data_IF_196604181095
#
_entry.id   IF_196604181095
#
_cell.length_a   1.000
_cell.length_b   1.000
_cell.length_c   1.000
_cell.angle_alpha   90.00
_cell.angle_beta   90.00
_cell.angle_gamma   90.00
#
_symmetry.space_group_name_H-M   'P 1'
#
loop_
_entity.id
_entity.type
_entity.pdbx_description
1 polymer ?
#
# COMPACT_ATOMS: atom_id res chain seq x y z
N UNK A 1 11.17 42.29 -66.32
CA UNK A 1 10.29 42.27 -65.34
C UNK A 1 10.89 40.40 -64.95
N UNK A 2 11.47 40.13 -64.32
CA UNK A 2 11.45 40.29 -62.86
C UNK A 2 11.56 38.70 -61.88
N UNK A 3 12.39 38.03 -62.03
CA UNK A 3 12.20 36.99 -60.90
C UNK A 3 11.10 36.21 -60.29
N UNK A 4 11.14 35.10 -60.50
CA UNK A 4 11.16 34.01 -59.12
C UNK A 4 11.70 32.74 -59.63
N UNK A 5 12.98 32.17 -58.99
CA UNK A 5 13.47 31.68 -58.04
C UNK A 5 12.89 30.64 -57.20
N UNK A 6 12.93 29.40 -57.66
CA UNK A 6 13.68 28.13 -56.28
C UNK A 6 12.55 27.82 -55.62
N UNK A 7 12.22 26.26 -55.68
CA UNK A 7 12.11 25.73 -54.43
C UNK A 7 11.32 24.47 -54.12
N UNK A 8 12.00 23.09 -54.71
CA UNK A 8 11.39 21.76 -54.37
C UNK A 8 12.56 21.35 -54.17
N UNK A 9 12.99 21.56 -52.51
CA UNK A 9 13.79 20.19 -51.95
C UNK A 9 12.84 20.05 -51.24
N UNK A 10 12.74 18.54 -51.65
CA UNK A 10 11.80 17.20 -50.85
C UNK A 10 12.99 17.37 -49.57
N UNK A 11 12.85 17.74 -48.88
CA UNK A 11 13.61 17.46 -47.09
C UNK A 11 12.79 16.27 -46.64
N UNK A 12 13.46 14.90 -46.94
CA UNK A 12 13.30 13.95 -45.54
C UNK A 12 13.40 14.53 -44.44
N UNK A 13 12.66 14.61 -43.72
CA UNK A 13 12.26 14.98 -42.55
C UNK A 13 12.04 13.52 -42.12
N UNK A 14 13.03 12.20 -41.74
CA UNK A 14 13.18 11.07 -41.04
C UNK A 14 13.14 11.69 -39.63
N UNK A 15 11.28 11.80 -38.83
CA UNK A 15 11.70 11.99 -37.71
C UNK A 15 12.20 10.73 -36.91
N UNK A 16 13.37 10.50 -37.03
CA UNK A 16 13.76 9.60 -36.10
C UNK A 16 13.20 9.90 -34.55
N UNK A 17 12.35 9.61 -34.02
CA UNK A 17 11.89 10.18 -32.79
C UNK A 17 12.52 9.02 -32.11
N UNK A 18 13.80 9.38 -31.24
CA UNK A 18 14.47 8.63 -30.27
C UNK A 18 13.84 8.81 -28.85
N UNK A 19 12.51 7.62 -29.00
CA UNK A 19 11.92 7.47 -27.54
C UNK A 19 13.50 7.15 -26.91
N UNK A 20 14.17 8.11 -26.43
CA UNK A 20 15.04 7.72 -24.63
C UNK A 20 13.43 7.15 -24.42
N UNK A 21 13.89 5.68 -23.80
CA UNK A 21 13.14 5.35 -22.85
C UNK A 21 13.73 5.65 -21.35
N UNK A 22 12.90 6.77 -20.88
CA UNK A 22 13.43 7.51 -19.54
C UNK A 22 13.83 6.37 -18.45
N UNK A 23 15.32 6.05 -18.28
CA UNK A 23 15.80 5.30 -17.69
C UNK A 23 14.92 5.25 -15.96
N UNK A 24 14.58 4.32 -16.26
CA UNK A 24 13.56 4.35 -14.57
C UNK A 24 14.33 4.70 -13.72
N UNK A 25 13.99 5.52 -13.07
CA UNK A 25 14.71 6.09 -11.62
C UNK A 25 14.84 4.86 -10.49
N UNK A 26 15.66 4.33 -10.37
CA UNK A 26 15.81 3.19 -9.22
C UNK A 26 16.55 4.04 -7.82
N UNK A 27 15.40 3.87 -6.71
CA UNK A 27 15.46 3.92 -5.86
C UNK A 27 16.06 2.79 -4.95
N UNK A 28 16.74 3.30 -4.38
CA UNK A 28 18.09 1.99 -3.30
C UNK A 28 17.46 2.61 -1.79
N UNK A 29 16.79 1.59 -1.35
CA UNK A 29 16.42 1.88 0.35
C UNK A 29 17.17 0.69 1.18
N UNK A 30 18.02 1.21 2.32
CA UNK A 30 18.14 0.04 3.16
C UNK A 30 16.92 0.69 4.43
N UNK A 31 16.36 -0.45 5.26
CA UNK A 31 15.37 -0.58 5.67
C UNK A 31 15.10 -1.39 6.40
N UNK A 32 14.35 -1.08 7.79
CA UNK A 32 13.83 -2.51 8.66
C UNK A 32 12.25 -2.53 8.77
N UNK A 33 12.13 -3.91 8.74
CA UNK A 33 10.81 -4.13 9.26
C UNK A 33 10.32 -5.06 10.41
N UNK A 34 9.22 -4.96 10.97
CA UNK A 34 9.74 -5.66 12.19
C UNK A 34 8.18 -6.10 12.42
N UNK A 35 7.74 -7.46 12.80
CA UNK A 35 6.73 -8.21 13.42
C UNK A 35 6.43 -8.19 14.64
N UNK A 36 5.63 -8.38 15.71
CA UNK A 36 5.20 -8.80 16.80
C UNK A 36 4.62 -9.84 17.09
N UNK A 37 5.09 -11.08 16.89
CA UNK A 37 4.53 -12.35 17.25
C UNK A 37 2.88 -12.26 18.16
N UNK A 38 2.07 -12.49 17.41
CA UNK A 38 1.23 -12.94 18.70
C UNK A 38 1.28 -14.71 18.96
N UNK A 39 0.82 -15.53 20.44
CA UNK A 39 0.70 -16.58 20.42
C UNK A 39 -0.38 -17.26 19.37
N UNK A 40 1.02 -18.60 19.11
CA UNK A 40 0.45 -19.44 18.01
C UNK A 40 1.12 -19.30 16.66
N UNK A 41 1.44 -17.94 16.40
CA UNK A 41 1.92 -17.36 15.04
C UNK A 41 3.21 -18.21 14.81
N UNK A 42 3.15 -19.03 13.84
CA UNK A 42 4.69 -19.79 13.09
C UNK A 42 5.78 -18.54 12.41
N UNK A 43 6.64 -19.41 12.80
CA UNK A 43 7.97 -18.28 12.57
C UNK A 43 8.09 -17.89 10.88
N UNK A 44 7.84 -18.53 10.24
CA UNK A 44 7.48 -18.35 8.66
C UNK A 44 6.84 -17.20 8.61
N UNK A 45 5.42 -17.31 9.12
CA UNK A 45 4.64 -15.93 9.29
C UNK A 45 5.19 -15.52 9.57
N UNK A 46 5.80 -14.84 10.60
CA UNK A 46 6.59 -13.62 11.20
C UNK A 46 7.44 -13.03 10.47
N UNK A 47 8.51 -14.09 10.00
CA UNK A 47 9.52 -13.57 9.00
C UNK A 47 8.76 -13.04 7.51
N UNK A 48 7.73 -13.64 7.09
CA UNK A 48 7.14 -12.69 5.81
C UNK A 48 6.78 -11.77 5.52
N UNK A 49 6.14 -11.18 7.07
CA UNK A 49 5.35 -10.22 7.48
C UNK A 49 6.25 -9.31 8.05
N UNK A 50 7.45 -9.70 9.11
CA UNK A 50 8.70 -8.53 8.72
C UNK A 50 9.13 -8.07 7.87
N UNK A 51 9.37 -9.32 6.54
CA UNK A 51 9.60 -8.66 5.11
C UNK A 51 8.89 -7.87 4.29
N UNK A 52 7.97 -8.06 4.56
CA UNK A 52 6.56 -7.78 4.07
C UNK A 52 6.87 -5.92 4.41
N UNK A 53 6.64 -5.54 5.38
CA UNK A 53 7.34 -4.35 6.69
C UNK A 53 7.90 -3.50 5.88
N UNK A 54 8.95 -4.60 6.16
CA UNK A 54 10.70 -3.81 5.51
C UNK A 54 10.13 -3.27 3.94
N UNK A 55 9.98 -4.13 3.41
CA UNK A 55 9.05 -3.48 1.57
C UNK A 55 8.56 -2.16 1.70
N UNK A 56 7.40 -2.46 1.88
CA UNK A 56 6.34 -1.65 2.66
C UNK A 56 6.89 0.25 3.01
N UNK A 57 7.63 0.04 3.82
CA UNK A 57 8.68 0.99 4.37
C UNK A 57 9.52 1.98 2.94
N UNK A 58 9.85 0.48 2.68
CA UNK A 58 10.74 1.59 1.34
C UNK A 58 10.12 2.07 0.25
N UNK A 59 8.68 1.51 -0.32
CA UNK A 59 7.89 1.62 -1.05
C UNK A 59 7.32 3.25 -1.10
N UNK A 60 6.95 3.01 0.38
CA UNK A 60 6.13 4.28 1.37
C UNK A 60 6.75 5.49 0.60
N UNK A 61 8.42 5.17 1.38
CA UNK A 61 9.63 5.89 1.13
C UNK A 61 9.73 6.66 -0.26
N UNK A 62 10.51 5.24 -1.07
CA UNK A 62 10.61 5.82 -2.53
C UNK A 62 9.22 6.52 -3.25
N UNK A 63 7.77 6.29 -3.19
CA UNK A 63 6.61 6.68 -3.62
C UNK A 63 6.48 8.04 -3.37
N UNK A 64 7.02 8.64 -2.05
CA UNK A 64 6.90 10.10 -1.46
C UNK A 64 7.60 10.55 -2.38
N UNK A 65 9.02 10.72 -2.64
CA UNK A 65 9.72 10.93 -3.46
C UNK A 65 9.50 11.53 -4.84
N UNK A 66 9.23 9.87 -5.45
CA UNK A 66 8.83 9.69 -6.75
C UNK A 66 7.43 10.87 -7.26
N UNK A 67 6.26 10.92 -6.38
CA UNK A 67 5.18 12.05 -6.38
C UNK A 67 5.55 13.40 -6.15
N UNK A 68 6.33 13.78 -5.18
CA UNK A 68 6.87 14.99 -5.82
C UNK A 68 7.68 14.92 -6.04
N UNK A 69 8.98 14.58 -7.13
CA UNK A 69 9.17 14.73 -8.84
C UNK A 69 7.90 14.45 -9.55
N UNK A 70 6.95 14.20 -9.87
CA UNK A 70 5.97 14.42 -10.09
C UNK A 70 6.21 12.97 -11.35
N UNK A 71 6.95 11.72 -10.97
CA UNK A 71 7.50 10.84 -11.89
C UNK A 71 5.76 9.84 -11.25
N UNK A 72 5.43 9.91 -10.89
CA UNK A 72 4.55 9.00 -10.38
C UNK A 72 3.12 9.54 -9.84
N UNK A 73 1.81 9.61 -10.05
CA UNK A 73 0.49 10.08 -10.13
C UNK A 73 0.65 9.89 -7.87
N UNK A 74 -0.47 10.87 -7.90
CA UNK A 74 -0.66 10.84 -6.20
C UNK A 74 -1.44 9.78 -5.52
N UNK A 75 -1.97 9.26 -6.61
CA UNK A 75 -3.25 7.99 -6.60
C UNK A 75 -4.30 8.07 -6.00
N UNK A 76 -4.29 9.40 -4.76
CA UNK A 76 -5.66 9.83 -4.03
C UNK A 76 -6.03 8.57 -2.83
N UNK A 77 -7.20 8.59 -3.42
CA UNK A 77 -8.24 7.32 -2.68
C UNK A 77 -7.47 5.49 -2.68
N UNK A 78 -6.88 5.43 -4.09
CA UNK A 78 -6.08 4.25 -4.41
C UNK A 78 -4.64 4.25 -3.86
N UNK A 79 -4.07 4.92 -3.41
CA UNK A 79 -3.06 5.34 -2.80
C UNK A 79 -2.58 3.62 -2.17
N UNK A 80 -3.27 3.82 -1.16
CA UNK A 80 -2.90 2.63 -0.12
C UNK A 80 -3.16 1.07 -0.66
N UNK A 81 -3.76 1.06 -2.01
CA UNK A 81 -4.38 -0.31 -2.38
C UNK A 81 -3.02 -0.43 -3.19
N UNK A 82 -2.54 0.30 -4.54
CA UNK A 82 -1.89 0.94 -5.23
C UNK A 82 -0.21 0.33 -4.87
N UNK A 83 -0.04 1.13 -3.51
CA UNK A 83 1.08 0.86 -2.96
C UNK A 83 1.66 -0.67 -1.76
N UNK A 84 0.52 -1.02 -1.69
CA UNK A 84 0.09 -2.72 -0.66
C UNK A 84 0.69 -3.63 -2.10
N UNK A 85 0.39 -3.35 -3.19
CA UNK A 85 0.43 -4.56 -4.80
C UNK A 85 1.67 -4.22 -4.76
N UNK A 86 2.13 -2.94 -4.55
CA UNK A 86 3.62 -2.19 -5.36
C UNK A 86 4.89 -3.31 -4.55
N UNK A 87 4.30 -3.58 -3.04
CA UNK A 87 5.03 -4.09 -2.36
C UNK A 87 5.19 -5.19 -2.40
N UNK A 88 4.63 -6.25 -2.78
CA UNK A 88 4.54 -7.42 -3.25
C UNK A 88 5.82 -7.49 -4.07
N UNK A 89 5.44 -7.20 -4.98
CA UNK A 89 6.13 -7.48 -6.49
C UNK A 89 7.95 -6.86 -6.49
N UNK A 90 8.03 -5.70 -5.52
CA UNK A 90 9.75 -4.96 -5.78
C UNK A 90 10.79 -5.88 -5.19
N UNK A 91 11.27 -5.92 -5.80
CA UNK A 91 12.83 -6.93 -5.66
C UNK A 91 13.71 -6.15 -4.26
N UNK A 92 13.60 -6.95 -3.21
CA UNK A 92 14.42 -6.71 -2.13
C UNK A 92 15.17 -7.94 -1.23
N UNK A 93 16.79 -7.73 -1.31
CA UNK A 93 17.69 -8.34 -0.56
C UNK A 93 17.55 -7.90 1.04
N UNK A 94 17.88 -9.83 1.61
CA UNK A 94 17.77 -9.67 2.85
C UNK A 94 19.18 -9.41 3.17
N UNK A 95 19.08 -8.55 3.96
CA UNK A 95 20.82 -7.95 4.41
C UNK A 95 21.15 -8.79 5.90
N UNK A 96 19.95 -8.60 6.92
CA UNK A 96 19.99 -9.11 8.19
C UNK A 96 18.39 -9.69 8.35
N UNK A 97 18.53 -10.72 9.26
CA UNK A 97 17.55 -11.07 9.68
C UNK A 97 18.00 -11.54 11.46
N UNK A 98 16.86 -10.99 12.53
CA UNK A 98 17.00 -11.73 13.74
C UNK A 98 15.24 -11.57 14.16
N UNK A 99 15.17 -13.31 15.40
CA UNK A 99 14.58 -13.21 16.46
C UNK A 99 14.67 -12.54 17.90
N UNK A 100 13.83 -11.23 18.65
CA UNK A 100 13.79 -10.85 19.49
C UNK A 100 12.80 -11.63 20.33
N UNK A 101 13.44 -12.21 21.37
CA UNK A 101 12.26 -12.67 22.59
C UNK A 101 12.64 -12.07 23.85
N UNK A 102 11.65 -11.36 24.34
CA UNK A 102 11.66 -11.03 25.73
C UNK A 102 10.21 -11.43 26.26
N UNK A 103 10.21 -12.09 26.89
CA UNK A 103 9.02 -13.21 28.12
C UNK A 103 8.34 -13.49 27.01
N UNK A 104 7.08 -13.45 26.93
CA UNK A 104 6.39 -14.32 26.37
C UNK A 104 6.30 -13.26 25.18
N UNK A 105 6.56 -12.42 24.87
CA UNK A 105 6.72 -11.89 23.25
C UNK A 105 7.45 -12.34 23.10
N UNK A 106 7.50 -12.02 21.49
CA UNK A 106 8.49 -12.75 20.01
C UNK A 106 8.48 -11.31 19.31
N UNK A 107 9.48 -10.65 18.81
CA UNK A 107 9.77 -9.63 17.52
C UNK A 107 10.67 -10.34 16.43
N UNK A 108 10.31 -10.64 15.10
CA UNK A 108 11.02 -10.90 13.99
C UNK A 108 11.35 -9.55 13.40
N UNK A 109 12.37 -9.12 13.02
CA UNK A 109 13.09 -7.77 12.75
C UNK A 109 13.86 -8.65 11.02
N UNK A 110 13.35 -7.60 9.83
CA UNK A 110 13.93 -7.82 8.18
C UNK A 110 14.45 -6.49 8.24
N UNK A 111 16.05 -6.65 7.83
CA UNK A 111 16.66 -5.47 7.14
C UNK A 111 16.95 -5.96 6.25
N UNK A 112 16.70 -4.96 5.07
CA UNK A 112 16.67 -4.96 3.62
C UNK A 112 17.04 -4.13 2.93
N UNK A 113 17.45 -4.48 1.66
CA UNK A 113 18.05 -3.37 0.70
C UNK A 113 16.89 -3.73 -0.19
N UNK A 114 15.99 -2.54 -0.91
CA UNK A 114 15.07 -2.57 -1.42
C UNK A 114 15.36 -2.26 -3.17
N UNK A 115 14.79 -2.12 -3.95
CA UNK A 115 14.97 -1.20 -5.16
C UNK A 115 13.41 -0.79 -5.17
N UNK A 116 13.50 -0.10 -5.74
CA UNK A 116 11.91 0.33 -5.84
C UNK A 116 11.93 1.47 -7.44
N UNK A 117 11.19 1.37 -8.34
CA UNK A 117 11.08 2.54 -9.40
C UNK A 117 9.52 3.03 -9.47
N UNK A 118 9.58 3.88 -10.54
CA UNK A 118 8.49 4.46 -10.93
C UNK A 118 7.64 3.11 -11.53
N UNK A 119 7.58 2.63 -12.64
CA UNK A 119 7.35 1.39 -13.23
C UNK A 119 6.35 0.74 -12.38
N UNK A 120 7.18 0.30 -10.91
CA UNK A 120 6.40 -0.84 -9.69
C UNK A 120 5.08 -0.06 -9.69
N UNK A 121 4.90 1.34 -9.96
CA UNK A 121 4.03 1.72 -9.31
C UNK A 121 2.60 1.86 -10.48
N UNK A 122 3.29 1.78 -11.71
CA UNK A 122 2.25 1.69 -12.68
C UNK A 122 2.00 -0.26 -12.79
N UNK A 123 2.63 -0.65 -12.80
CA UNK A 123 2.08 -2.19 -12.64
C UNK A 123 0.96 -2.69 -11.64
N UNK A 124 1.28 -2.20 -10.51
CA UNK A 124 0.43 -2.14 -8.86
C UNK A 124 -1.40 -1.72 -9.89
N UNK A 125 -0.59 -0.52 -10.26
CA UNK A 125 -2.47 0.43 -10.88
C UNK A 125 -2.96 -0.68 -11.79
N UNK A 126 -2.35 -1.03 -12.94
CA UNK A 126 -2.68 -1.88 -13.66
C UNK A 126 -3.39 -3.40 -13.12
N UNK A 127 -2.47 -3.54 -12.31
CA UNK A 127 -3.21 -5.01 -11.49
C UNK A 127 -4.07 -5.07 -10.44
N UNK A 128 -4.09 -3.33 -10.06
CA UNK A 128 -5.58 -3.16 -9.02
C UNK A 128 -6.63 -2.97 -9.50
N UNK A 129 -6.47 -2.33 -10.83
CA UNK A 129 -7.70 -2.38 -12.16
C UNK A 129 -7.91 -3.76 -13.52
N UNK A 130 -7.38 -4.70 -13.27
CA UNK A 130 -7.66 -5.96 -13.25
C UNK A 130 -7.98 -6.98 -11.98
N UNK A 131 -8.02 -6.58 -10.60
CA UNK A 131 -8.56 -7.03 -9.61
C UNK A 131 -10.00 -6.32 -9.32
N UNK A 132 -10.22 -5.30 -9.62
CA UNK A 132 -11.28 -4.30 -9.45
C UNK A 132 -12.33 -5.25 -10.44
N UNK A 133 -12.07 -5.65 -11.62
CA UNK A 133 -12.95 -6.17 -12.52
C UNK A 133 -13.13 -7.76 -12.38
N UNK A 134 -12.23 -8.06 -11.80
CA UNK A 134 -12.34 -9.79 -11.07
C UNK A 134 -13.52 -9.52 -9.90
N UNK A 135 -13.26 -8.95 -9.14
CA UNK A 135 -14.09 -9.04 -7.91
C UNK A 135 -15.59 -8.38 -8.35
N UNK A 136 -15.96 -7.38 -9.53
CA UNK A 136 -17.07 -6.87 -10.18
C UNK A 136 -18.13 -8.16 -10.30
N UNK A 137 -17.65 -9.48 -10.34
CA UNK A 137 -17.84 -10.35 -11.33
C UNK A 137 -18.33 -11.78 -10.11
N UNK A 138 -17.31 -11.27 -9.04
CA UNK A 138 -17.60 -12.50 -7.80
C UNK A 138 -19.04 -13.14 -7.60
N UNK A 139 -19.06 -14.24 -7.47
CA UNK A 139 -20.80 -14.46 -6.59
C UNK A 139 -20.77 -13.68 -5.34
N UNK A 140 -22.26 -13.65 -5.36
CA UNK A 140 -22.88 -13.33 -3.90
C UNK A 140 -22.43 -14.21 -2.95
N UNK A 141 -22.25 -15.27 -3.04
CA UNK A 141 -21.65 -16.35 -2.11
C UNK A 141 -20.16 -15.90 -1.41
N UNK A 142 -19.24 -15.92 -2.23
CA UNK A 142 -18.05 -15.15 -2.27
C UNK A 142 -17.88 -13.29 -1.60
N UNK A 143 -18.88 -13.01 -2.31
CA UNK A 143 -18.98 -11.79 -1.70
C UNK A 143 -19.71 -11.35 -0.05
N UNK A 144 -20.27 -12.78 0.28
CA UNK A 144 -21.13 -12.46 1.55
C UNK A 144 -20.08 -12.86 2.59
N UNK A 145 -19.36 -14.18 2.21
CA UNK A 145 -18.26 -14.65 2.99
C UNK A 145 -16.98 -14.45 2.83
N UNK A 146 -16.66 -13.45 2.13
CA UNK A 146 -15.20 -12.81 2.25
C UNK A 146 -14.24 -13.90 2.53
N UNK A 147 -13.79 -14.63 2.27
CA UNK A 147 -12.71 -15.79 2.21
C UNK A 147 -11.83 -14.92 2.33
N UNK A 148 -10.68 -15.85 3.07
CA UNK A 148 -9.34 -14.73 3.08
C UNK A 148 -8.41 -16.50 2.36
N UNK A 149 -7.65 -16.29 1.36
CA UNK A 149 -6.74 -17.51 1.38
C UNK A 149 -5.97 -17.79 2.32
N UNK A 150 -5.55 -19.27 2.29
CA UNK A 150 -4.31 -19.58 3.29
C UNK A 150 -2.84 -19.36 2.92
N UNK A 151 -2.44 -18.65 1.89
CA UNK A 151 -1.05 -18.03 1.02
C UNK A 151 -1.33 -17.15 1.63
N UNK A 152 0.41 -16.44 1.97
CA UNK A 152 0.94 -15.45 2.85
C UNK A 152 1.32 -14.31 1.76
N UNK A 153 -0.17 -13.96 1.33
CA UNK A 153 -0.09 -12.58 0.56
C UNK A 153 -0.87 -11.31 0.82
N UNK A 154 0.25 -10.14 2.11
CA UNK A 154 -0.10 -9.89 2.63
C UNK A 154 -0.60 -8.27 1.85
N UNK A 155 -0.02 -7.93 0.40
CA UNK A 155 -0.20 -7.09 0.13
C UNK A 155 -1.44 -7.30 -0.53
N UNK A 156 -1.94 -8.21 -1.67
CA UNK A 156 -3.06 -8.34 -2.20
C UNK A 156 -4.21 -8.41 -1.29
N UNK A 157 -4.14 -8.73 0.08
CA UNK A 157 -5.12 -9.31 0.96
C UNK A 157 -5.52 -8.14 1.40
N UNK A 158 -4.44 -6.97 1.96
CA UNK A 158 -4.56 -5.56 2.45
C UNK A 158 -5.37 -4.64 1.12
N UNK A 159 -4.78 -4.86 0.10
CA UNK A 159 -5.72 -4.31 -0.79
C UNK A 159 -6.93 -4.19 -1.53
N UNK A 160 -7.45 -5.79 -1.31
CA UNK A 160 -8.93 -6.27 -1.32
C UNK A 160 -9.40 -5.51 -0.36
N UNK A 161 -9.46 -5.20 1.22
CA UNK A 161 -9.72 -4.46 1.97
C UNK A 161 -10.04 -3.24 2.16
N UNK A 162 -9.00 -2.39 1.17
CA UNK A 162 -8.97 -0.97 0.87
C UNK A 162 -10.31 -0.66 -0.35
N UNK A 163 -10.04 -1.61 -1.68
CA UNK A 163 -10.98 -2.17 -2.41
C UNK A 163 -12.77 -1.80 -2.02
N UNK A 164 -13.22 -2.73 -1.13
CA UNK A 164 -13.96 -2.84 -0.35
C UNK A 164 -14.56 -1.68 0.58
N UNK A 165 -13.77 -0.46 0.91
CA UNK A 165 -13.86 0.56 1.62
C UNK A 165 -14.00 2.11 0.54
N UNK A 166 -12.94 1.73 -0.51
CA UNK A 166 -13.56 2.66 -1.55
C UNK A 166 -15.03 2.50 -2.59
N UNK A 167 -15.48 0.96 -2.78
CA UNK A 167 -16.39 0.72 -2.99
C UNK A 167 -17.53 1.06 -2.29
N UNK A 168 -17.46 1.63 -1.02
CA UNK A 168 -18.42 1.71 0.34
C UNK A 168 -18.86 0.55 0.91
N UNK A 169 -18.48 -0.45 0.33
CA UNK A 169 -18.66 -1.62 1.10
C UNK A 169 -18.45 -2.33 2.47
N UNK A 170 -18.41 -0.71 3.32
CA UNK A 170 -17.77 -0.42 4.89
C UNK A 170 -18.04 -2.36 5.61
N UNK A 171 -19.34 -2.38 5.82
CA UNK A 171 -19.32 -3.94 6.33
C UNK A 171 -18.67 -5.01 6.07
N UNK A 172 -19.11 -5.20 4.89
CA UNK A 172 -17.82 -6.27 3.99
C UNK A 172 -16.80 -6.27 4.82
N UNK A 173 -16.16 -5.27 4.23
CA UNK A 173 -14.73 -4.27 4.55
C UNK A 173 -14.30 -4.65 6.13
N UNK A 174 -14.91 -4.51 6.81
CA UNK A 174 -15.19 -4.79 8.50
C UNK A 174 -14.73 -6.36 8.94
N UNK A 175 -15.99 -7.14 8.05
CA UNK A 175 -16.05 -8.27 8.67
C UNK A 175 -14.65 -9.34 7.87
N UNK A 176 -14.38 -9.13 5.88
CA UNK A 176 -12.94 -9.01 5.65
C UNK A 176 -11.86 -8.59 6.45
N UNK A 177 -11.57 -7.83 7.39
CA UNK A 177 -10.60 -7.45 7.97
C UNK A 177 -10.64 -7.53 9.66
N UNK A 178 -11.41 -8.08 10.47
CA UNK A 178 -11.66 -9.27 11.17
C UNK A 178 -10.73 -10.48 10.72
N UNK A 179 -11.55 -10.97 9.73
CA UNK A 179 -10.56 -12.15 8.60
C UNK A 179 -9.00 -12.19 8.50
N UNK A 180 -8.63 -10.98 7.92
CA UNK A 180 -7.30 -10.87 8.02
C UNK A 180 -6.68 -10.75 9.49
N UNK A 181 -7.21 -9.63 10.58
CA UNK A 181 -6.73 -9.95 12.14
C UNK A 181 -6.38 -11.56 12.80
N UNK A 182 -6.99 -12.59 11.94
CA UNK A 182 -6.69 -13.88 12.37
C UNK A 182 -5.99 -14.53 11.89
N UNK A 183 -5.95 -13.86 10.36
CA UNK A 183 -4.37 -14.23 9.49
C UNK A 183 -3.00 -13.94 9.65
N UNK A 184 -3.43 -12.24 9.72
CA UNK A 184 -2.32 -11.95 10.46
C UNK A 184 -2.12 -10.94 11.11
N UNK A 185 -2.12 -11.21 12.50
CA UNK A 185 -2.62 -11.11 14.10
C UNK A 185 -1.37 -10.03 14.53
N UNK A 186 -1.45 -8.56 14.92
CA UNK A 186 -0.67 -7.62 15.38
C UNK A 186 -0.10 -7.04 14.30
N UNK A 187 -0.76 -6.96 13.22
CA UNK A 187 -0.48 -6.24 11.61
C UNK A 187 -1.26 -5.27 12.05
N UNK A 188 -0.25 -3.65 12.23
CA UNK A 188 -0.93 -2.26 12.61
C UNK A 188 -1.79 -1.76 11.31
N UNK A 189 -1.74 -2.22 10.04
CA UNK A 189 -2.43 -2.40 8.70
C UNK A 189 -3.79 -2.52 9.04
N UNK A 190 -3.45 -3.30 9.32
CA UNK A 190 -5.35 -3.72 9.64
C UNK A 190 -5.77 -2.46 10.66
N UNK A 191 -5.19 -2.56 11.66
CA UNK A 191 -6.01 -1.47 12.54
C UNK A 191 -5.96 -0.36 12.26
N UNK A 192 -5.36 0.24 10.69
CA UNK A 192 -5.49 1.38 10.33
C UNK A 192 -6.81 1.59 9.30
N UNK A 193 -6.78 0.52 9.09
CA UNK A 193 -8.01 0.17 7.49
C UNK A 193 -9.35 0.28 8.74
N UNK A 194 -9.00 -0.47 10.28
CA UNK A 194 -9.77 -0.36 10.79
C UNK A 194 -10.32 1.00 11.33
N UNK A 195 -9.56 1.67 11.78
CA UNK A 195 -9.81 3.11 12.51
C UNK A 195 -10.22 3.85 11.18
N UNK A 196 -10.12 3.95 10.03
CA UNK A 196 -10.96 4.47 9.12
C UNK A 196 -12.64 4.19 8.78
N UNK A 197 -12.45 2.91 8.71
CA UNK A 197 -14.01 2.42 8.90
C UNK A 197 -14.92 2.93 10.12
N UNK A 198 -14.00 3.13 11.22
CA UNK A 198 -14.76 3.65 12.47
C UNK A 198 -14.83 5.19 12.21
N UNK A 199 -13.82 5.76 11.70
CA UNK A 199 -14.16 7.22 11.56
C UNK A 199 -15.24 7.52 10.64
N UNK A 200 -16.04 6.71 9.79
CA UNK A 200 -16.76 7.18 8.69
C UNK A 200 -18.02 6.54 9.13
N UNK A 201 -17.94 5.74 10.39
CA UNK A 201 -19.09 5.80 11.25
C UNK A 201 -19.39 6.73 11.96
N UNK A 202 -18.50 7.13 12.23
CA UNK A 202 -18.57 8.00 13.03
C UNK A 202 -18.48 7.79 14.77
N UNK A 203 -17.60 6.66 15.13
CA UNK A 203 -17.68 5.96 15.81
C UNK A 203 -16.17 6.18 16.61
N UNK A 204 -15.87 7.31 17.42
CA UNK A 204 -14.39 8.06 17.21
C UNK A 204 -13.78 7.62 18.90
N UNK A 205 -14.66 6.56 19.95
CA UNK A 205 -13.97 5.51 20.59
C UNK A 205 -13.58 4.37 20.11
N UNK A 206 -14.07 3.85 19.43
CA UNK A 206 -13.51 2.78 18.70
C UNK A 206 -12.48 3.06 17.32
N UNK A 207 -12.38 3.82 16.98
CA UNK A 207 -11.56 4.75 15.73
C UNK A 207 -9.86 5.07 17.20
N UNK A 208 -10.26 5.85 18.10
CA UNK A 208 -9.20 6.18 19.00
C UNK A 208 -8.57 4.56 19.75
N UNK A 209 -9.23 3.14 20.12
CA UNK A 209 -8.66 2.40 20.25
C UNK A 209 -8.18 1.55 19.08
N UNK A 210 -8.79 1.38 17.81
CA UNK A 210 -7.79 1.05 16.96
C UNK A 210 -6.38 1.76 16.58
N UNK A 211 -6.49 3.17 16.47
CA UNK A 211 -5.35 3.82 16.30
C UNK A 211 -4.90 3.65 17.32
N UNK A 212 -4.92 3.32 18.61
CA UNK A 212 -3.89 2.91 19.53
C UNK A 212 -3.13 1.73 19.38
N UNK A 213 -3.70 0.78 19.01
CA UNK A 213 -3.22 -0.69 18.51
C UNK A 213 -2.61 -0.29 17.46
N UNK A 214 -3.21 0.42 16.15
CA UNK A 214 -1.84 0.73 15.80
C UNK A 214 -0.28 1.15 15.76
N UNK A 215 -0.57 2.27 16.83
CA UNK A 215 0.43 2.99 17.31
C UNK A 215 1.37 1.94 18.32
N UNK A 216 0.88 1.19 19.06
CA UNK A 216 1.47 0.22 19.65
C UNK A 216 2.35 -0.57 18.86
N UNK A 217 1.75 -0.91 17.98
CA UNK A 217 2.51 -1.90 16.88
C UNK A 217 3.61 -1.21 15.93
N UNK A 218 3.78 -0.02 16.34
CA UNK A 218 5.23 0.80 15.43
C UNK A 218 4.40 1.63 14.26
N UNK A 219 3.25 2.14 13.66
CA UNK A 219 2.71 2.33 12.64
C UNK A 219 2.69 3.80 13.70
N UNK A 220 3.47 4.96 13.18
CA UNK A 220 3.68 6.00 13.28
C UNK A 220 2.74 7.32 12.88
N UNK A 221 1.89 7.03 11.81
CA UNK A 221 0.97 7.43 11.10
C UNK A 221 0.18 7.49 12.43
N UNK A 222 -0.65 6.32 12.96
CA UNK A 222 -1.56 6.37 14.21
C UNK A 222 -0.67 6.77 15.25
N UNK A 223 0.14 6.73 15.74
CA UNK A 223 0.57 7.37 16.50
C UNK A 223 0.31 9.26 16.40
N UNK A 224 0.76 9.58 15.28
CA UNK A 224 0.31 11.28 15.31
C UNK A 224 -0.85 11.41 15.12
N UNK A 225 -2.03 10.82 13.97
CA UNK A 225 -3.54 10.67 14.55
C UNK A 225 -3.90 10.89 16.04
N UNK A 226 -3.21 10.01 16.63
CA UNK A 226 -3.96 9.93 18.06
C UNK A 226 -3.01 11.25 19.30
N UNK A 227 -2.18 11.89 18.41
CA UNK A 227 -1.82 13.09 19.15
C UNK A 227 -2.58 14.11 18.94
N UNK A 228 -3.01 14.11 17.40
CA UNK A 228 -3.76 15.10 17.38
C UNK A 228 -5.38 14.99 16.66
N UNK A 229 -5.72 13.90 17.68
CA UNK A 229 -7.18 13.65 17.33
C UNK A 229 -8.17 14.82 18.38
N UNK A 230 -7.58 15.74 18.58
CA UNK A 230 -8.66 17.11 19.02
C UNK A 230 -9.47 17.82 18.06
N UNK A 231 -9.15 17.37 17.13
CA UNK A 231 -9.80 17.85 15.53
C UNK A 231 -10.85 16.82 14.81
N UNK A 232 -11.04 15.71 15.27
CA UNK A 232 -11.82 14.80 14.84
C UNK A 232 -12.95 15.00 14.10
N UNK A 233 -13.43 16.22 14.58
CA UNK A 233 -15.30 16.82 14.35
C UNK A 233 -14.90 17.79 12.82
N UNK A 234 -13.28 18.01 12.96
CA UNK A 234 -12.53 18.65 11.32
C UNK A 234 -11.82 18.25 10.54
N UNK A 235 -10.81 16.62 11.22
CA UNK A 235 -10.00 16.39 10.75
C UNK A 235 -10.78 15.43 9.53
N UNK A 236 -9.93 16.19 8.27
CA UNK A 236 -9.86 15.51 6.91
C UNK A 236 -9.05 14.33 6.86
N UNK A 237 -9.41 12.98 6.22
CA UNK A 237 -8.71 12.04 6.05
C UNK A 237 -8.26 11.70 4.81
N UNK A 238 -8.27 13.26 3.99
CA UNK A 238 -8.52 13.05 2.60
C UNK A 238 -9.40 12.26 1.76
N UNK A 239 -10.50 12.38 2.66
CA UNK A 239 -11.82 11.32 2.38
C UNK A 239 -12.87 13.01 2.06
N UNK A 240 -12.99 13.67 0.74
CA UNK A 240 -13.85 14.64 0.70
C UNK A 240 -15.22 13.99 1.13
N UNK A 241 -15.86 13.82 1.73
CA UNK A 241 -17.07 13.09 1.86
C UNK A 241 -18.16 13.72 2.19
N UNK A 242 -18.41 14.63 0.34
CA UNK A 242 -19.00 15.30 -0.70
C UNK A 242 -19.35 14.98 -1.94
N UNK A 243 -20.14 14.23 -2.12
CA UNK A 243 -21.27 14.45 -2.56
C UNK A 243 -22.40 13.18 -2.44
#
# INVERSE_FOLDING_TARGET
MLKIIFCTWLVFYSISGITSAMEDEVIEVDIEGRYLMAAGVSVELAKEMAFYIAKKKAVDSAGRYLSHKSLIESYGLKRDQIYSLATNEIEAEILKQKRLTDGNASTYIVRIRARVQASDFVKASLKDAKENKKEAKASFQEEMEQPVSAEIDPGSDISHAYRLLRARERRIAMIYLNHLEKKYPNWAEIHMAKALVYYIYHKPASMKKALGKACRLGNKTACDDLANIKKVHEYDFGISIFD
#
